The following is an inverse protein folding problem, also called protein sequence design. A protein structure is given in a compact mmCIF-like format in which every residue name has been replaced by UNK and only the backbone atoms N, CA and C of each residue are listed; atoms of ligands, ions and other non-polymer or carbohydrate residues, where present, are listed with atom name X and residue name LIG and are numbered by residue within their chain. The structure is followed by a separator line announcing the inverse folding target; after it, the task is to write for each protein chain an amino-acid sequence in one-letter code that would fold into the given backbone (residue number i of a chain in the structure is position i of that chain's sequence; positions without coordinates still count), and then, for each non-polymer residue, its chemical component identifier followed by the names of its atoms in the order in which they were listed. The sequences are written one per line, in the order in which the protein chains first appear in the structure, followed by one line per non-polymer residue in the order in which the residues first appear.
data_IF_951359149542
#
_entry.id   IF_951359149542
#
_cell.length_a   1.000
_cell.length_b   1.000
_cell.length_c   1.000
_cell.angle_alpha   90.00
_cell.angle_beta   90.00
_cell.angle_gamma   90.00
#
_symmetry.space_group_name_H-M   'P 1'
#
loop_
_entity.id
_entity.type
_entity.pdbx_description
1 polymer ?
#
# COMPACT_ATOMS: atom_id res chain seq x y z
N UNK A 1 45.09 -22.60 53.04
CA UNK A 1 44.46 -22.68 51.34
C UNK A 1 43.25 -22.33 51.32
N UNK A 2 42.84 -21.22 50.79
CA UNK A 2 41.32 -20.81 50.55
C UNK A 2 41.13 -21.11 48.99
N UNK A 3 40.40 -21.78 48.43
CA UNK A 3 39.84 -22.12 46.88
C UNK A 3 38.21 -22.08 46.72
N UNK A 4 38.26 -20.59 46.09
CA UNK A 4 37.23 -19.99 45.84
C UNK A 4 36.44 -20.17 44.55
N UNK A 5 35.90 -20.91 44.55
CA UNK A 5 35.10 -21.58 43.25
C UNK A 5 33.87 -21.08 42.70
N UNK A 6 33.91 -19.58 42.18
CA UNK A 6 32.70 -19.17 41.15
C UNK A 6 31.55 -20.22 40.75
N UNK A 7 30.49 -18.94 40.88
CA UNK A 7 29.30 -19.85 40.51
C UNK A 7 28.64 -19.32 38.99
N UNK A 8 28.21 -19.49 38.19
CA UNK A 8 28.23 -19.31 36.45
C UNK A 8 27.23 -17.99 36.89
N UNK A 9 27.68 -17.01 36.73
CA UNK A 9 27.13 -15.30 35.99
C UNK A 9 25.89 -16.33 34.99
N UNK A 10 25.19 -15.13 35.53
CA UNK A 10 23.80 -15.24 34.93
C UNK A 10 23.52 -15.24 33.52
N UNK A 11 22.36 -15.68 32.55
CA UNK A 11 21.57 -15.92 31.77
C UNK A 11 20.71 -14.24 31.75
N UNK A 12 21.64 -13.43 31.00
CA UNK A 12 20.68 -12.33 30.66
C UNK A 12 19.76 -12.58 30.25
N UNK A 13 18.19 -12.70 30.54
CA UNK A 13 16.93 -13.01 29.79
C UNK A 13 16.98 -11.34 29.84
N UNK A 14 17.17 -11.08 28.11
CA UNK A 14 17.02 -9.90 27.88
C UNK A 14 15.65 -9.57 27.47
N UNK A 15 14.91 -9.38 28.81
CA UNK A 15 13.21 -8.78 28.89
C UNK A 15 13.66 -7.30 28.42
N UNK A 16 12.35 -7.06 27.35
CA UNK A 16 12.27 -6.05 26.89
C UNK A 16 10.82 -6.85 26.21
N UNK A 17 9.98 -7.09 26.83
CA UNK A 17 8.36 -6.97 26.37
C UNK A 17 7.86 -5.57 27.13
N UNK A 18 8.60 -4.48 26.33
CA UNK A 18 8.15 -3.74 25.76
C UNK A 18 6.44 -4.20 25.11
N UNK A 19 5.11 -4.26 25.53
CA UNK A 19 4.14 -4.79 25.20
C UNK A 19 4.18 -4.72 23.55
N UNK A 20 3.95 -5.24 22.99
CA UNK A 20 3.85 -5.19 21.15
C UNK A 20 2.18 -4.42 20.88
N UNK A 21 2.99 -3.67 20.42
CA UNK A 21 1.59 -2.34 20.04
C UNK A 21 0.13 -3.37 19.12
N UNK A 22 -1.08 -3.46 19.09
CA UNK A 22 -1.85 -4.53 18.71
C UNK A 22 -2.04 -3.65 17.36
N UNK A 23 -1.70 -4.45 16.40
CA UNK A 23 -2.33 -3.60 15.38
C UNK A 23 -3.13 -4.90 13.72
N UNK A 24 -4.30 -3.74 13.39
CA UNK A 24 -4.93 -4.45 12.22
C UNK A 24 -4.46 -4.17 10.93
N UNK A 25 -4.20 -5.18 10.84
CA UNK A 25 -3.41 -5.70 8.95
C UNK A 25 -4.64 -5.85 8.21
N UNK A 26 -4.03 -4.95 6.77
CA UNK A 26 -4.54 -5.25 5.67
C UNK A 26 -4.72 -6.85 5.13
N UNK A 27 -5.20 -7.53 4.32
CA UNK A 27 -5.65 -8.99 4.04
C UNK A 27 -4.35 -8.80 2.78
N UNK A 28 -3.84 -7.74 1.92
CA UNK A 28 -3.55 -7.83 0.91
C UNK A 28 -1.98 -7.81 1.64
N UNK A 29 -1.24 -7.58 2.65
CA UNK A 29 0.09 -7.83 3.59
C UNK A 29 0.03 -9.54 3.96
N UNK A 30 -0.96 -9.74 3.96
CA UNK A 30 -0.69 -11.63 4.99
C UNK A 30 0.27 -12.13 4.64
N UNK A 31 0.55 -12.16 3.50
CA UNK A 31 1.44 -13.22 2.82
C UNK A 31 2.45 -12.84 3.07
N UNK A 32 3.25 -11.24 3.80
CA UNK A 32 4.15 -11.09 4.51
C UNK A 32 3.96 -11.36 5.75
N UNK A 33 2.74 -11.40 6.59
CA UNK A 33 3.02 -11.58 8.09
C UNK A 33 2.21 -12.26 8.68
N UNK A 34 1.84 -13.34 7.77
CA UNK A 34 1.14 -14.93 8.19
C UNK A 34 2.76 -15.56 7.51
N UNK A 35 3.65 -15.70 6.93
CA UNK A 35 4.91 -15.82 6.60
C UNK A 35 6.15 -16.22 7.81
N UNK A 36 7.13 -16.77 7.40
CA UNK A 36 8.00 -17.11 8.21
C UNK A 36 9.34 -15.39 8.84
N UNK A 37 9.17 -15.35 9.60
CA UNK A 37 9.91 -13.95 10.09
C UNK A 37 11.20 -13.92 9.17
N UNK A 38 11.11 -12.70 8.29
CA UNK A 38 11.92 -12.38 7.21
C UNK A 38 12.69 -10.93 7.58
N UNK A 39 13.63 -10.71 7.22
CA UNK A 39 14.13 -9.46 7.06
C UNK A 39 13.91 -8.30 6.69
N UNK A 40 13.62 -7.16 7.12
CA UNK A 40 13.04 -5.54 6.69
C UNK A 40 14.26 -4.72 7.05
N UNK A 41 13.99 -3.46 6.25
CA UNK A 41 14.49 -2.36 6.76
C UNK A 41 13.87 -1.10 6.21
N UNK A 42 13.57 -0.26 7.72
CA UNK A 42 12.77 0.89 8.05
C UNK A 42 13.68 2.02 6.87
N UNK A 43 12.23 2.54 5.67
CA UNK A 43 12.46 3.47 4.30
C UNK A 43 12.18 4.50 5.20
N UNK A 44 11.29 4.61 5.57
CA UNK A 44 10.56 6.07 6.04
C UNK A 44 9.90 6.07 7.03
N UNK A 45 9.73 7.01 7.62
CA UNK A 45 8.86 7.13 8.58
C UNK A 45 8.09 8.63 8.75
N UNK A 46 7.33 9.02 7.99
CA UNK A 46 6.53 10.16 7.82
C UNK A 46 5.51 10.49 8.72
N UNK A 47 4.68 11.41 8.91
CA UNK A 47 4.06 11.73 10.03
C UNK A 47 2.82 10.77 10.35
N UNK A 48 2.69 9.99 11.08
CA UNK A 48 1.89 8.89 11.48
C UNK A 48 2.47 7.78 10.61
N UNK A 49 2.91 7.52 9.60
CA UNK A 49 3.55 6.24 9.33
C UNK A 49 4.97 5.25 9.68
N UNK A 50 5.27 4.29 8.95
CA UNK A 50 6.54 3.42 9.30
C UNK A 50 6.64 3.18 8.45
N UNK A 51 7.24 2.82 7.26
CA UNK A 51 7.58 2.12 5.57
C UNK A 51 9.13 1.38 6.22
N UNK A 52 8.50 -0.26 5.87
CA UNK A 52 9.63 -1.39 6.02
C UNK A 52 9.19 -1.89 4.50
N UNK A 53 10.48 -2.19 4.19
CA UNK A 53 10.87 -3.18 2.97
C UNK A 53 11.73 -4.12 3.37
N UNK A 54 11.09 -5.24 3.18
CA UNK A 54 11.60 -6.59 3.34
C UNK A 54 12.59 -6.77 2.17
N UNK A 55 13.74 -7.56 2.20
CA UNK A 55 14.82 -7.69 0.96
C UNK A 55 14.12 -8.70 0.08
N UNK A 56 13.41 -8.84 0.09
CA UNK A 56 12.65 -9.44 -1.45
C UNK A 56 11.44 -8.67 -2.05
N UNK A 57 12.30 -7.04 -1.53
CA UNK A 57 11.18 -5.91 -2.19
C UNK A 57 10.05 -5.48 -1.93
N UNK A 58 9.25 -6.36 -0.60
CA UNK A 58 7.54 -5.87 -0.32
C UNK A 58 7.76 -4.66 0.49
N UNK A 59 6.57 -4.18 0.52
CA UNK A 59 6.38 -2.85 1.53
C UNK A 59 5.38 -3.60 2.23
N UNK A 60 5.75 -3.00 3.29
CA UNK A 60 4.67 -2.57 4.61
C UNK A 60 4.54 -1.45 5.55
N UNK A 61 3.90 -1.28 5.55
CA UNK A 61 3.62 0.51 6.27
C UNK A 61 2.73 -0.09 7.87
N UNK A 62 3.27 0.20 8.91
CA UNK A 62 2.61 0.22 10.10
C UNK A 62 2.22 1.88 10.45
N UNK A 63 0.96 1.99 10.45
CA UNK A 63 -0.18 3.34 10.46
C UNK A 63 -0.11 3.74 11.96
N UNK A 64 0.10 5.07 11.68
CA UNK A 64 -1.04 5.72 13.26
C UNK A 64 -2.68 5.47 12.61
N UNK A 65 -3.70 5.45 13.86
CA UNK A 65 -4.93 5.21 13.73
C UNK A 65 -5.80 6.29 12.70
N UNK A 66 -5.03 7.48 12.69
CA UNK A 66 -5.44 8.41 12.08
C UNK A 66 -5.06 8.62 10.33
N UNK A 67 -3.66 7.75 10.21
CA UNK A 67 -3.67 7.97 8.97
C UNK A 67 -4.56 7.34 8.11
N UNK A 68 -4.39 7.78 6.58
CA UNK A 68 -5.44 7.22 5.53
C UNK A 68 -4.70 5.76 5.44
N UNK A 69 -6.16 4.81 5.81
CA UNK A 69 -5.76 3.26 5.67
C UNK A 69 -5.51 2.84 4.22
N UNK A 70 -4.01 2.18 4.21
CA UNK A 70 -3.30 1.45 2.99
C UNK A 70 -3.36 0.28 2.66
N UNK A 71 -3.60 -0.19 1.34
CA UNK A 71 -3.70 -2.05 1.26
C UNK A 71 -2.07 -2.80 1.96
N UNK A 72 -0.98 -1.77 1.90
CA UNK A 72 0.11 -2.18 1.97
C UNK A 72 0.13 -2.03 3.98
N UNK A 73 -0.83 -1.60 5.13
CA UNK A 73 -0.82 -1.15 5.62
C UNK A 73 -1.59 -2.26 6.96
N UNK A 74 -0.44 -2.29 8.22
CA UNK A 74 -1.24 -2.71 9.46
C UNK A 74 -1.31 -1.39 10.29
N UNK A 75 -2.45 -1.41 10.86
CA UNK A 75 -3.26 0.35 11.50
C UNK A 75 -2.47 -0.31 13.09
N UNK A 76 -1.92 0.64 13.64
CA UNK A 76 -1.91 0.45 15.29
C UNK A 76 -3.08 0.89 15.49
N UNK A 77 -4.02 0.19 17.20
CA UNK A 77 -5.12 0.26 17.58
C UNK A 77 -5.14 1.57 18.44
N UNK A 78 -4.17 2.12 19.18
CA UNK A 78 -4.33 3.05 19.85
C UNK A 78 -3.63 4.41 19.40
N UNK A 79 -2.20 3.76 19.44
CA UNK A 79 -1.05 4.79 18.78
C UNK A 79 0.22 4.76 18.26
N UNK A 80 0.28 5.48 17.41
CA UNK A 80 2.05 4.51 17.00
C UNK A 80 3.06 5.68 17.28
N UNK A 81 4.09 5.41 18.42
CA UNK A 81 4.65 6.37 19.34
C UNK A 81 5.81 6.23 18.72
N UNK A 82 6.44 5.10 18.25
CA UNK A 82 7.62 4.80 17.97
C UNK A 82 7.82 4.99 16.76
N UNK A 83 9.33 5.91 15.89
CA UNK A 83 9.75 6.32 15.13
C UNK A 83 11.08 5.72 15.06
N UNK A 84 11.10 4.89 14.74
CA UNK A 84 12.52 4.33 14.03
C UNK A 84 13.36 5.14 13.00
N UNK A 85 14.76 5.31 12.95
CA UNK A 85 15.22 5.99 11.78
C UNK A 85 15.33 5.37 10.64
N UNK A 86 15.09 5.88 9.56
CA UNK A 86 15.17 5.56 8.03
C UNK A 86 16.71 4.50 8.20
N UNK A 87 17.14 3.40 7.43
CA UNK A 87 17.72 2.09 7.76
C UNK A 87 18.04 1.36 8.64
N UNK A 88 17.10 1.57 9.98
CA UNK A 88 17.17 0.92 10.93
C UNK A 88 16.36 -0.46 10.29
N UNK A 89 17.17 -1.45 11.15
CA UNK A 89 16.76 -3.04 10.83
C UNK A 89 15.58 -3.83 11.46
N UNK A 90 15.20 -4.62 11.33
CA UNK A 90 13.89 -5.65 11.85
C UNK A 90 13.69 -6.75 11.08
N UNK A 91 12.52 -7.28 11.41
CA UNK A 91 11.61 -8.36 11.00
C UNK A 91 10.28 -8.15 10.80
N UNK A 92 9.60 -8.96 9.84
CA UNK A 92 7.90 -8.71 9.53
C UNK A 92 7.75 -10.45 9.29
N UNK A 93 6.83 -10.64 9.97
CA UNK A 93 6.20 -12.15 9.84
C UNK A 93 5.39 -12.82 11.10
N UNK A 94 5.44 -13.70 11.21
CA UNK A 94 5.09 -14.77 12.42
C UNK A 94 3.98 -13.92 12.98
N UNK A 95 3.14 -13.20 12.42
CA UNK A 95 2.06 -11.93 13.09
C UNK A 95 2.67 -10.76 13.32
N UNK A 96 4.02 -10.72 13.37
CA UNK A 96 4.75 -9.50 14.07
C UNK A 96 5.26 -8.74 13.23
N UNK A 97 5.63 -7.39 13.64
CA UNK A 97 6.41 -6.64 13.09
C UNK A 97 7.48 -5.49 13.98
N UNK A 98 8.73 -5.40 13.69
CA UNK A 98 9.55 -5.11 14.91
C UNK A 98 11.07 -4.90 14.09
N UNK A 99 10.87 -3.40 14.56
CA UNK A 99 12.35 -2.75 13.90
C UNK A 99 12.27 -1.23 14.64
N UNK A 100 13.71 -0.99 15.08
CA UNK A 100 14.25 0.06 15.48
C UNK A 100 13.87 0.61 17.23
N UNK A 101 13.14 -0.22 17.75
CA UNK A 101 12.23 -0.07 18.77
C UNK A 101 10.86 -0.04 18.79
N UNK A 102 10.48 -0.01 17.47
CA UNK A 102 8.84 -0.18 17.26
C UNK A 102 8.41 -1.70 17.57
N UNK A 103 7.35 -2.28 17.70
CA UNK A 103 7.31 -3.70 18.01
C UNK A 103 5.69 -3.60 18.40
N UNK A 104 4.85 -4.48 17.39
CA UNK A 104 3.63 -4.50 16.68
C UNK A 104 3.55 -5.64 16.72
N UNK A 105 2.33 -6.57 16.92
CA UNK A 105 1.10 -7.53 16.24
C UNK A 105 0.13 -7.53 16.14
N UNK A 106 -0.24 -8.59 14.74
CA UNK A 106 -1.40 -8.24 14.49
C UNK A 106 -2.93 -9.01 15.38
N UNK A 107 -3.32 -8.77 15.51
CA UNK A 107 -4.74 -8.79 16.03
C UNK A 107 -5.67 -8.90 14.98
N UNK A 108 -6.01 -8.60 14.55
CA UNK A 108 -7.02 -8.63 13.16
C UNK A 108 -6.69 -8.13 11.75
N UNK A 109 -7.37 -8.59 11.03
CA UNK A 109 -7.61 -8.48 9.70
C UNK A 109 -8.35 -7.36 9.07
N UNK A 110 -8.44 -6.69 8.26
CA UNK A 110 -9.42 -5.98 7.80
C UNK A 110 -8.99 -5.99 5.87
N UNK A 111 -10.25 -6.09 5.40
CA UNK A 111 -10.28 -6.33 3.58
C UNK A 111 -9.93 -4.81 3.02
N UNK A 112 -8.96 -4.61 2.39
CA UNK A 112 -8.72 -3.10 1.61
C UNK A 112 -9.60 -2.80 0.69
N UNK A 113 -10.19 -3.93 0.13
CA UNK A 113 -11.38 -3.46 -1.35
C UNK A 113 -12.18 -2.43 -0.94
N UNK A 114 -12.20 -1.24 -1.29
CA UNK A 114 -13.75 -0.48 -1.19
C UNK A 114 -14.98 -1.17 -1.71
N UNK A 115 -15.99 -0.96 -0.47
CA UNK A 115 -16.85 -1.42 -0.64
C UNK A 115 -17.98 -0.62 -1.29
N UNK A 116 -18.57 -0.61 -2.45
CA UNK A 116 -19.52 0.33 -3.19
C UNK A 116 -20.75 0.04 -2.40
N UNK A 117 -21.82 1.01 -1.74
CA UNK A 117 -22.98 1.00 -1.69
C UNK A 117 -23.79 0.22 -2.92
N UNK A 118 -24.71 0.19 -2.81
CA UNK A 118 -25.68 -0.66 -3.93
C UNK A 118 -25.77 0.92 -4.69
N UNK A 119 -25.48 0.23 -6.00
CA UNK A 119 -25.43 1.18 -6.92
C UNK A 119 -26.43 0.87 -8.24
N UNK A 120 -27.12 1.57 -9.26
CA UNK A 120 -27.62 1.42 -10.17
C UNK A 120 -27.22 2.54 -11.23
N UNK A 121 -27.07 2.24 -12.90
CA UNK A 121 -26.29 3.11 -13.71
C UNK A 121 -27.45 4.70 -13.29
N UNK A 122 -28.68 4.75 -13.12
CA UNK A 122 -29.64 5.78 -12.72
C UNK A 122 -28.43 6.80 -11.36
N UNK A 123 -28.32 6.26 -10.25
CA UNK A 123 -28.01 6.43 -9.16
C UNK A 123 -26.23 7.16 -10.27
N UNK A 124 -25.60 5.75 -10.39
CA UNK A 124 -24.58 6.72 -10.91
C UNK A 124 -24.29 7.76 -11.64
N UNK A 125 -25.36 7.78 -12.67
CA UNK A 125 -25.32 8.90 -13.50
C UNK A 125 -26.07 10.44 -13.12
N UNK A 126 -26.66 10.19 -11.95
CA UNK A 126 -26.83 11.31 -11.34
C UNK A 126 -25.98 11.86 -10.64
N UNK A 127 -25.29 11.15 -9.28
CA UNK A 127 -23.80 11.40 -8.92
C UNK A 127 -22.77 12.19 -9.97
N UNK A 128 -22.81 11.48 -10.83
CA UNK A 128 -21.64 11.80 -11.89
C UNK A 128 -21.99 13.52 -12.78
N UNK A 129 -23.09 13.50 -12.51
CA UNK A 129 -24.06 14.73 -12.97
C UNK A 129 -23.47 15.98 -12.00
N UNK A 130 -23.30 15.53 -10.61
CA UNK A 130 -23.22 16.39 -9.05
C UNK A 130 -21.83 16.62 -9.33
N UNK A 131 -21.00 15.57 -9.89
CA UNK A 131 -19.62 16.08 -9.92
C UNK A 131 -19.15 17.17 -11.22
N UNK A 132 -18.90 18.28 -10.63
CA UNK A 132 -18.17 19.53 -11.30
C UNK A 132 -16.82 18.63 -12.39
N UNK A 133 -16.66 18.45 -13.28
CA UNK A 133 -15.69 18.17 -13.95
C UNK A 133 -14.97 19.35 -14.84
N UNK A 134 -15.01 20.87 -13.68
CA UNK A 134 -14.28 21.72 -13.84
C UNK A 134 -13.20 21.59 -13.87
N UNK A 135 -12.29 21.27 -15.25
CA UNK A 135 -11.00 20.71 -15.73
C UNK A 135 -10.27 21.04 -14.99
N UNK A 136 -9.72 19.57 -13.89
CA UNK A 136 -9.06 20.13 -12.94
C UNK A 136 -7.19 20.28 -13.73
N UNK A 137 -6.47 21.39 -13.44
CA UNK A 137 -4.99 21.19 -14.40
C UNK A 137 -4.37 19.99 -13.38
N UNK A 138 -5.02 19.06 -13.73
CA UNK A 138 -3.89 17.53 -13.27
C UNK A 138 -2.40 17.39 -14.06
N UNK A 139 -2.00 18.79 -14.96
CA UNK A 139 -0.94 18.19 -15.29
C UNK A 139 -0.46 17.50 -16.51
N UNK A 140 -1.93 16.69 -16.86
CA UNK A 140 -1.82 15.90 -17.85
C UNK A 140 -1.89 16.69 -19.40
N UNK A 141 -1.40 16.39 -20.82
CA UNK A 141 -2.06 16.75 -21.53
C UNK A 141 -3.04 16.21 -22.59
N UNK A 142 -4.01 16.83 -22.98
CA UNK A 142 -4.90 16.57 -22.95
C UNK A 142 -5.43 15.24 -24.21
N UNK A 143 -3.94 14.93 -24.59
CA UNK A 143 -4.53 13.96 -26.11
C UNK A 143 -4.35 12.73 -25.09
N UNK A 144 -3.37 12.05 -24.37
CA UNK A 144 -3.61 10.57 -23.98
C UNK A 144 -4.99 9.90 -23.23
N UNK A 145 -5.08 11.52 -22.61
CA UNK A 145 -6.26 11.20 -21.70
C UNK A 145 -7.80 11.16 -22.94
N UNK A 146 -7.55 11.71 -23.90
CA UNK A 146 -8.52 11.42 -24.98
C UNK A 146 -8.44 10.52 -25.88
N UNK A 147 -7.27 9.96 -25.71
CA UNK A 147 -7.19 9.13 -26.26
C UNK A 147 -7.46 7.57 -25.61
N UNK A 148 -7.20 7.24 -24.57
CA UNK A 148 -7.87 6.51 -23.34
C UNK A 148 -9.49 6.12 -23.39
N UNK A 149 -9.95 7.61 -23.54
CA UNK A 149 -11.44 7.83 -23.24
C UNK A 149 -12.26 7.30 -24.86
N UNK A 150 -11.47 7.30 -26.06
CA UNK A 150 -11.65 6.90 -27.04
C UNK A 150 -12.07 5.72 -27.12
N UNK A 151 -10.76 4.65 -26.62
CA UNK A 151 -10.47 3.54 -26.93
C UNK A 151 -11.61 2.51 -25.90
N UNK A 152 -12.16 3.22 -24.86
CA UNK A 152 -13.14 2.72 -23.79
C UNK A 152 -14.57 3.19 -24.25
N UNK A 153 -14.81 4.03 -25.27
CA UNK A 153 -16.10 4.34 -26.14
C UNK A 153 -16.55 2.87 -27.09
N UNK A 154 -15.15 2.83 -27.51
CA UNK A 154 -14.86 1.43 -29.20
C UNK A 154 -14.45 0.10 -28.33
N UNK A 155 -14.43 0.16 -27.03
CA UNK A 155 -14.32 -1.42 -26.88
C UNK A 155 -13.46 -1.91 -27.29
N UNK A 156 -12.81 -1.26 -27.86
CA UNK A 156 -11.00 -2.00 -28.08
C UNK A 156 -10.39 -2.49 -26.85
N UNK A 157 -10.17 -3.67 -26.31
CA UNK A 157 -9.32 -3.89 -24.75
C UNK A 157 -7.91 -3.54 -25.61
N UNK A 158 -7.12 -4.11 -26.74
CA UNK A 158 -6.34 -3.73 -26.83
C UNK A 158 -5.78 -2.63 -27.29
N UNK A 159 -6.62 -1.85 -27.94
CA UNK A 159 -5.92 -0.28 -27.58
C UNK A 159 -6.27 0.48 -26.20
N UNK A 160 -7.29 -0.15 -25.69
CA UNK A 160 -7.67 0.63 -24.44
C UNK A 160 -6.33 0.72 -23.53
N UNK A 161 -5.66 -0.92 -23.04
CA UNK A 161 -4.25 -0.90 -22.87
C UNK A 161 -3.22 0.02 -23.22
N UNK A 162 -3.18 -0.18 -24.39
CA UNK A 162 -1.97 0.83 -25.63
C UNK A 162 -2.34 2.76 -24.52
N UNK A 163 -3.44 2.56 -24.91
CA UNK A 163 -3.67 4.16 -24.62
C UNK A 163 -3.74 4.40 -22.90
N UNK A 164 -3.82 3.27 -21.95
CA UNK A 164 -3.35 2.89 -20.77
C UNK A 164 -2.40 3.38 -20.52
N UNK A 165 -1.15 2.31 -21.36
CA UNK A 165 0.07 2.77 -21.16
C UNK A 165 0.82 3.85 -21.42
N UNK A 166 0.18 4.81 -22.25
CA UNK A 166 0.71 6.00 -22.23
C UNK A 166 0.57 6.90 -21.29
N UNK A 167 -0.30 6.57 -20.31
CA UNK A 167 -0.46 7.79 -19.12
C UNK A 167 0.60 7.27 -18.02
N UNK A 168 1.00 5.77 -18.04
CA UNK A 168 1.96 5.11 -17.06
C UNK A 168 3.42 6.59 -16.82
N UNK A 169 3.63 6.94 -16.07
CA UNK A 169 4.30 8.03 -15.16
C UNK A 169 4.20 9.96 -15.55
N UNK A 170 3.05 9.59 -17.05
CA UNK A 170 3.25 10.87 -17.17
C UNK A 170 2.40 12.14 -15.93
N UNK A 171 3.03 13.22 -15.90
CA UNK A 171 2.66 14.54 -15.27
C UNK A 171 3.60 14.26 -13.90
N UNK A 172 3.42 15.34 -13.32
CA UNK A 172 4.05 16.29 -12.10
C UNK A 172 3.73 14.92 -11.07
N UNK A 173 4.65 15.49 -9.72
CA UNK A 173 4.36 14.69 -8.75
C UNK A 173 4.99 13.02 -8.49
N UNK A 174 5.02 12.87 -7.00
CA UNK A 174 5.69 11.47 -6.54
C UNK A 174 5.04 10.64 -7.36
N UNK A 175 3.31 10.39 -7.24
CA UNK A 175 2.32 9.76 -7.96
C UNK A 175 1.98 10.54 -9.05
N UNK A 176 3.08 10.39 -10.39
CA UNK A 176 2.31 10.60 -11.75
C UNK A 176 1.13 11.06 -11.67
N UNK A 177 0.25 11.72 -11.82
CA UNK A 177 -0.85 12.51 -12.56
C UNK A 177 -1.54 11.10 -13.50
N UNK A 178 -0.94 10.69 -14.34
CA UNK A 178 -1.09 9.68 -15.58
C UNK A 178 -1.65 8.56 -14.57
N UNK A 179 -0.67 8.00 -13.45
CA UNK A 179 -0.82 6.88 -12.43
C UNK A 179 -2.52 7.27 -12.14
N UNK A 180 -2.55 8.04 -11.64
CA UNK A 180 -3.73 8.60 -10.81
C UNK A 180 -4.88 8.52 -11.48
N UNK A 181 -4.95 8.93 -13.04
CA UNK A 181 -5.82 8.48 -13.91
C UNK A 181 -6.24 7.14 -14.09
N UNK A 182 -4.88 6.36 -14.03
CA UNK A 182 -5.24 4.78 -14.36
C UNK A 182 -5.61 4.37 -13.17
N UNK A 183 -5.11 4.72 -11.97
CA UNK A 183 -6.01 4.11 -10.48
C UNK A 183 -7.08 4.23 -10.94
N UNK A 184 -7.82 5.58 -10.71
CA UNK A 184 -8.87 5.45 -10.61
C UNK A 184 -9.76 4.94 -12.20
N UNK A 185 -9.59 5.10 -12.84
CA UNK A 185 -10.27 3.79 -14.24
C UNK A 185 -10.26 2.46 -13.44
N UNK A 186 -9.18 1.96 -13.38
CA UNK A 186 -9.03 0.32 -12.71
C UNK A 186 -10.17 0.06 -11.92
N UNK A 187 -9.78 1.09 -10.65
CA UNK A 187 -11.18 0.75 -9.66
C UNK A 187 -12.24 0.98 -9.68
N UNK A 188 -12.67 1.82 -10.50
CA UNK A 188 -13.95 2.15 -11.19
C UNK A 188 -14.18 0.68 -11.63
N UNK A 189 -13.72 0.08 -12.67
CA UNK A 189 -14.13 -1.20 -13.54
C UNK A 189 -13.96 -2.37 -12.58
N UNK A 190 -13.30 -2.00 -11.24
CA UNK A 190 -13.42 -3.27 -10.45
C UNK A 190 -14.59 -3.05 -9.75
N UNK A 191 -14.73 -2.04 -9.53
CA UNK A 191 -16.30 -1.89 -8.33
C UNK A 191 -17.45 -1.64 -9.24
N UNK A 192 -17.26 -1.82 -10.26
CA UNK A 192 -18.79 -1.47 -10.86
C UNK A 192 -18.37 -3.53 -11.69
N UNK A 193 -17.61 -4.21 -11.24
CA UNK A 193 -17.91 -5.41 -12.18
C UNK A 193 -17.88 -5.49 -13.29
N UNK A 194 -16.55 -4.76 -13.77
CA UNK A 194 -16.23 -4.51 -15.36
C UNK A 194 -15.77 -6.01 -15.69
N UNK A 195 -16.24 -7.01 -16.84
CA UNK A 195 -15.61 -7.95 -17.24
C UNK A 195 -14.11 -7.70 -17.59
N UNK A 196 -13.89 -6.48 -18.29
CA UNK A 196 -12.26 -6.18 -18.66
C UNK A 196 -11.16 -5.56 -17.47
N UNK A 197 -11.92 -5.78 -16.32
CA UNK A 197 -11.06 -5.67 -15.16
C UNK A 197 -9.80 -5.75 -15.05
N UNK A 198 -9.93 -7.16 -14.58
CA UNK A 198 -8.66 -8.15 -14.45
C UNK A 198 -7.13 -7.85 -15.24
N UNK A 199 -8.03 -8.59 -16.31
CA UNK A 199 -6.58 -8.03 -17.87
C UNK A 199 -6.22 -7.06 -18.39
N UNK A 200 -7.18 -5.93 -17.60
CA UNK A 200 -6.66 -4.22 -17.72
C UNK A 200 -6.28 -4.52 -16.49
N UNK A 201 -6.23 -4.54 -15.47
CA UNK A 201 -5.53 -3.92 -14.42
C UNK A 201 -4.21 -4.96 -14.95
N UNK A 202 -4.12 -6.05 -15.07
CA UNK A 202 -2.87 -7.47 -14.90
C UNK A 202 -1.98 -6.73 -16.50
N UNK A 203 -2.46 -6.26 -17.60
CA UNK A 203 -1.33 -5.41 -18.43
C UNK A 203 -1.23 -3.90 -17.60
N UNK A 204 -1.62 -3.12 -17.62
CA UNK A 204 -1.16 -1.54 -16.85
C UNK A 204 -0.37 -2.37 -15.77
N UNK A 205 -0.32 -2.82 -15.22
CA UNK A 205 0.61 -3.22 -14.02
C UNK A 205 2.16 -3.59 -14.54
N UNK A 206 1.89 -4.83 -15.72
CA UNK A 206 3.16 -5.12 -16.34
C UNK A 206 3.67 -4.01 -17.10
N UNK A 207 3.09 -3.15 -18.18
CA UNK A 207 3.87 -2.28 -18.22
C UNK A 207 4.00 -1.19 -17.45
N UNK A 208 3.48 -1.28 -16.01
CA UNK A 208 4.52 -0.37 -14.99
C UNK A 208 5.62 -0.50 -14.87
N UNK A 209 6.35 -1.73 -14.70
CA UNK A 209 7.26 -1.86 -14.19
C UNK A 209 8.57 -0.79 -14.77
N UNK A 210 9.42 -0.26 -13.85
CA UNK A 210 10.47 0.94 -14.21
C UNK A 210 10.18 1.80 -14.70
N UNK A 211 9.25 2.51 -14.77
CA UNK A 211 8.25 3.54 -15.80
C UNK A 211 7.10 4.29 -14.62
N UNK A 212 7.35 4.05 -13.26
CA UNK A 212 7.08 5.22 -12.11
C UNK A 212 7.95 5.43 -11.58
N UNK A 213 7.95 6.37 -10.45
CA UNK A 213 8.84 6.28 -9.28
C UNK A 213 8.88 5.42 -8.40
N UNK A 214 10.59 5.09 -7.98
CA UNK A 214 10.36 3.96 -7.40
C UNK A 214 11.45 4.76 -5.93
N UNK A 215 10.94 4.34 -4.93
CA UNK A 215 11.02 4.97 -3.66
C UNK A 215 12.31 4.59 -3.14
#
# INVERSE_FOLDING_TARGET
MAATSVRPSGMVLTSTDATAIPVAASTAVRRILCGPPRPAVVIGTPAGAVYLRTDDGELLAVLAPTAARLPMAAVAVDALRERPEPGQRGSVGAGRIDAGGLSAHVVRWWDPRPVLPLWTPELLAANLAQISLADPEIGLPPGPVRALRAALHDRDHTVTVRAASALIGLGPGLTPSGDDVLIGLISSLVCLGHPDSGPTAAAVLAAAQGRTTDL
#
